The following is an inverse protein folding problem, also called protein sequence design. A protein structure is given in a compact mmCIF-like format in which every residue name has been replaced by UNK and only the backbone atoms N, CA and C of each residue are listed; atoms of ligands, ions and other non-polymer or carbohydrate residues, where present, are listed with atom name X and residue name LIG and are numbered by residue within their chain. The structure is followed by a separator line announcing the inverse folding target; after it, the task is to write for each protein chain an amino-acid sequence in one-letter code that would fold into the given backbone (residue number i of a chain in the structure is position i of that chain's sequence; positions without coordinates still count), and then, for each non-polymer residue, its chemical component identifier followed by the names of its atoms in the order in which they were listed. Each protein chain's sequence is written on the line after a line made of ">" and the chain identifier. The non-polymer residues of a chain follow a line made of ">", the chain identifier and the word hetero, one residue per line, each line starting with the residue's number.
data_IF_175307144402
#
_entry.id   IF_175307144402
#
_cell.length_a   1.000
_cell.length_b   1.000
_cell.length_c   1.000
_cell.angle_alpha   90.00
_cell.angle_beta   90.00
_cell.angle_gamma   90.00
#
_symmetry.space_group_name_H-M   'P 1'
#
loop_
_entity.id
_entity.type
_entity.pdbx_description
1 polymer ?
#
# COMPACT_ATOMS: atom_id res chain seq x y z
N UNK A 1 23.06 -11.27 1.58
CA UNK A 1 21.66 -11.69 0.61
C UNK A 1 21.83 -12.43 -0.04
N UNK A 2 20.97 -13.96 0.54
CA UNK A 2 20.62 -15.12 -0.35
C UNK A 2 20.25 -14.84 -1.35
N UNK A 3 20.43 -15.41 -2.66
CA UNK A 3 20.03 -15.82 -3.93
C UNK A 3 19.13 -16.54 -4.09
N UNK A 4 17.81 -16.89 -3.61
CA UNK A 4 17.16 -17.64 -3.69
C UNK A 4 16.33 -18.18 -5.47
N UNK A 5 17.19 -19.29 -5.87
CA UNK A 5 16.75 -18.99 -7.21
C UNK A 5 17.56 -18.11 -8.17
N UNK A 6 18.23 -17.73 -7.84
CA UNK A 6 18.69 -16.45 -9.14
C UNK A 6 17.94 -15.36 -9.04
N UNK A 7 16.59 -14.90 -8.17
CA UNK A 7 16.29 -13.63 -8.02
C UNK A 7 16.71 -12.88 -6.95
N UNK A 8 17.07 -11.96 -7.17
CA UNK A 8 17.41 -10.84 -6.13
C UNK A 8 16.01 -10.79 -4.94
N UNK A 9 16.18 -11.33 -3.66
CA UNK A 9 15.28 -10.83 -2.54
C UNK A 9 15.07 -9.14 -2.16
N UNK A 10 14.00 -9.24 -2.98
CA UNK A 10 13.52 -7.20 -2.21
C UNK A 10 13.56 -6.74 -1.08
N UNK A 11 14.16 -6.28 -0.37
CA UNK A 11 13.94 -6.11 1.56
C UNK A 11 12.27 -5.10 1.40
N UNK A 12 11.95 -5.48 2.35
CA UNK A 12 10.39 -5.27 2.34
C UNK A 12 10.28 -3.87 3.91
N UNK A 13 9.50 -3.26 4.18
CA UNK A 13 9.33 -2.21 4.94
C UNK A 13 7.77 -2.08 5.24
N UNK A 14 7.43 -2.06 6.40
CA UNK A 14 6.11 -1.66 6.95
C UNK A 14 6.34 -0.57 7.46
N UNK A 15 4.99 0.18 6.68
CA UNK A 15 4.62 1.63 6.56
C UNK A 15 3.45 1.93 7.21
N UNK A 16 3.76 3.09 8.43
CA UNK A 16 2.43 3.18 9.26
C UNK A 16 2.38 4.92 8.81
N UNK A 17 0.67 4.74 8.74
CA UNK A 17 0.26 6.59 9.01
C UNK A 17 -0.52 6.55 10.19
N UNK A 18 0.01 7.55 10.84
CA UNK A 18 -0.83 7.95 12.19
C UNK A 18 -1.17 9.21 12.10
N UNK A 19 -2.14 9.58 13.22
CA UNK A 19 -2.67 11.27 12.95
C UNK A 19 -1.48 12.36 13.92
N UNK A 20 -1.65 13.67 12.74
CA UNK A 20 -0.08 14.37 13.86
C UNK A 20 -0.11 14.68 15.36
N UNK A 21 -1.62 14.83 15.64
CA UNK A 21 -2.39 15.50 16.77
C UNK A 21 -2.20 14.68 17.92
N UNK A 22 -1.62 13.44 18.21
CA UNK A 22 -1.99 12.75 19.24
C UNK A 22 0.29 12.47 19.35
N UNK A 23 0.12 11.90 20.66
CA UNK A 23 1.81 12.26 21.31
C UNK A 23 2.14 11.32 20.34
N UNK A 24 3.94 11.34 20.39
CA UNK A 24 4.78 10.38 19.63
C UNK A 24 4.55 8.95 20.42
N UNK A 25 4.34 8.90 21.78
CA UNK A 25 3.88 7.38 22.09
C UNK A 25 2.53 7.04 21.67
N UNK A 26 1.91 7.83 22.03
CA UNK A 26 0.25 7.31 21.25
C UNK A 26 0.32 7.20 20.08
N UNK A 27 1.36 7.61 19.12
CA UNK A 27 1.52 7.21 17.56
C UNK A 27 1.83 5.74 17.32
N UNK A 28 2.80 5.51 18.51
CA UNK A 28 3.50 4.52 18.53
C UNK A 28 2.84 2.98 18.75
N UNK A 29 1.89 3.36 19.71
CA UNK A 29 0.82 2.44 19.98
C UNK A 29 -0.03 1.85 19.33
N UNK A 30 -0.55 3.16 18.54
CA UNK A 30 -1.65 3.26 17.49
C UNK A 30 -0.90 2.29 15.92
N UNK A 31 0.54 2.75 15.68
CA UNK A 31 1.21 1.88 14.73
C UNK A 31 0.95 0.14 15.29
N UNK A 32 1.28 -0.05 16.66
CA UNK A 32 0.92 -1.64 17.01
C UNK A 32 -0.25 -2.17 17.24
N UNK A 33 -1.17 -1.31 17.16
CA UNK A 33 -2.78 -2.05 16.57
C UNK A 33 -2.78 -2.31 15.47
N UNK A 34 -2.57 -1.12 14.61
CA UNK A 34 -2.72 -1.76 13.34
C UNK A 34 -1.88 -2.70 12.61
N UNK A 35 -0.56 -2.75 13.47
CA UNK A 35 0.24 -4.10 12.96
C UNK A 35 -0.02 -5.39 12.88
N UNK A 36 -0.71 -5.43 14.43
CA UNK A 36 -1.88 -6.62 14.92
C UNK A 36 -3.04 -6.85 14.06
N UNK A 37 -3.88 -6.09 13.92
CA UNK A 37 -4.69 -6.12 13.11
C UNK A 37 -4.51 -6.66 11.80
N UNK A 38 -3.25 -5.89 11.28
CA UNK A 38 -2.73 -6.57 9.92
C UNK A 38 -1.90 -8.22 9.99
N UNK A 39 -1.37 -8.46 11.07
CA UNK A 39 -0.64 -9.57 11.48
C UNK A 39 -2.42 -11.00 11.43
N UNK A 40 -3.23 -10.24 12.10
CA UNK A 40 -4.52 -11.35 12.62
C UNK A 40 -5.15 -11.18 10.87
N UNK A 41 -5.17 -10.64 9.81
CA UNK A 41 -5.67 -10.25 8.37
C UNK A 41 -4.40 -11.24 7.31
N UNK A 42 -3.19 -11.39 7.55
CA UNK A 42 -2.41 -11.38 6.66
C UNK A 42 -1.11 -12.79 6.94
N UNK A 43 -1.93 -13.41 8.20
CA UNK A 43 -0.52 -14.23 9.01
C UNK A 43 -0.07 -15.10 7.90
N UNK A 44 -0.87 -15.32 6.88
CA UNK A 44 -0.95 -17.25 6.40
C UNK A 44 -0.04 -16.49 5.09
N UNK A 45 0.01 -14.94 4.31
CA UNK A 45 0.75 -14.27 3.24
C UNK A 45 1.96 -14.50 3.64
N UNK A 46 2.52 -15.17 2.05
CA UNK A 46 4.26 -14.95 1.81
C UNK A 46 4.98 -14.10 2.16
N UNK A 47 4.86 -12.61 1.66
CA UNK A 47 5.12 -11.48 2.19
C UNK A 47 5.27 -10.94 3.30
N UNK A 48 4.05 -11.15 4.17
CA UNK A 48 4.07 -11.38 5.59
C UNK A 48 4.90 -12.01 6.30
N UNK A 49 5.22 -13.45 5.95
CA UNK A 49 5.96 -13.97 6.91
C UNK A 49 7.31 -13.84 6.25
N UNK A 50 7.61 -13.59 5.38
CA UNK A 50 9.14 -12.77 4.54
C UNK A 50 9.41 -11.87 5.87
N UNK A 51 8.72 -10.42 5.79
CA UNK A 51 8.39 -9.49 7.12
C UNK A 51 9.14 -9.62 7.77
N UNK A 52 8.20 -10.70 8.42
CA UNK A 52 8.53 -10.57 9.70
C UNK A 52 9.44 -11.83 10.18
N UNK A 53 10.07 -12.36 9.37
CA UNK A 53 11.19 -12.88 9.71
C UNK A 53 12.29 -12.24 9.08
N UNK A 54 12.28 -11.70 8.01
CA UNK A 54 13.89 -11.43 7.43
C UNK A 54 13.87 -9.69 8.16
N UNK A 55 13.11 -8.85 7.43
CA UNK A 55 12.93 -7.45 7.18
C UNK A 55 12.38 -6.71 8.79
N UNK A 56 11.49 -6.68 9.11
CA UNK A 56 11.21 -6.39 10.38
C UNK A 56 10.94 -4.57 11.04
N UNK A 57 11.35 -3.77 9.49
CA UNK A 57 11.45 -2.78 9.65
C UNK A 57 10.18 -1.86 9.66
N UNK A 58 9.74 -0.99 10.63
CA UNK A 58 9.02 0.36 10.62
C UNK A 58 9.38 1.34 10.06
N UNK A 59 7.94 1.91 9.53
CA UNK A 59 8.51 3.55 8.90
C UNK A 59 7.19 4.16 9.63
N UNK A 60 6.98 5.24 10.45
CA UNK A 60 5.83 5.59 11.11
C UNK A 60 6.02 6.53 10.17
N UNK A 61 4.69 7.09 9.71
CA UNK A 61 4.83 8.56 9.16
C UNK A 61 3.48 9.37 9.33
N UNK A 62 3.56 10.62 9.09
CA UNK A 62 2.35 11.44 9.54
C UNK A 62 1.33 11.21 8.76
N UNK A 63 0.24 11.11 8.83
CA UNK A 63 -0.98 10.58 8.06
C UNK A 63 -2.27 11.92 8.27
N UNK A 64 -1.65 13.11 8.82
CA UNK A 64 -2.48 14.09 8.86
C UNK A 64 -3.29 13.89 9.58
N UNK A 65 -5.00 14.39 9.54
CA UNK A 65 -5.72 14.70 10.34
C UNK A 65 -6.91 13.24 10.07
N UNK A 66 -7.44 13.16 11.13
CA UNK A 66 -8.50 12.35 11.59
C UNK A 66 -10.04 12.51 11.52
N UNK A 67 -11.12 11.88 11.01
CA UNK A 67 -12.36 12.20 11.58
C UNK A 67 -12.72 10.61 12.61
N UNK A 68 -13.49 11.55 13.49
CA UNK A 68 -14.30 10.44 14.38
C UNK A 68 -15.51 9.61 13.28
N UNK A 69 -15.86 8.47 13.68
CA UNK A 69 -17.08 7.85 12.86
C UNK A 69 -18.23 9.07 13.09
N UNK A 70 -18.31 9.99 13.68
CA UNK A 70 -20.07 10.58 13.90
C UNK A 70 -20.12 11.87 12.94
N UNK A 71 -18.90 12.10 12.45
CA UNK A 71 -18.13 13.26 11.82
C UNK A 71 -18.65 12.82 10.12
N UNK A 72 -19.52 12.25 10.02
CA UNK A 72 -19.27 11.73 8.37
C UNK A 72 -20.30 12.69 7.60
N UNK A 73 -21.62 13.58 7.70
CA UNK A 73 -22.28 14.45 7.65
C UNK A 73 -22.07 15.69 7.27
N UNK A 74 -21.40 16.04 6.30
CA UNK A 74 -21.29 17.80 5.47
C UNK A 74 -19.90 18.55 6.96
N UNK A 75 -18.63 17.36 6.62
CA UNK A 75 -17.45 17.71 7.33
C UNK A 75 -16.41 17.00 6.30
N UNK A 76 -15.14 17.76 5.81
CA UNK A 76 -14.46 17.20 5.35
C UNK A 76 -13.91 16.23 5.28
N UNK A 77 -13.66 14.86 4.77
CA UNK A 77 -13.05 13.78 5.40
C UNK A 77 -11.28 14.08 5.69
N UNK A 78 -11.03 13.78 6.49
CA UNK A 78 -9.28 13.86 7.40
C UNK A 78 -8.66 12.72 6.28
N UNK A 79 -7.33 13.46 6.01
CA UNK A 79 -6.59 13.28 5.04
C UNK A 79 -5.66 11.71 5.49
N UNK A 80 -5.75 11.24 6.77
CA UNK A 80 -5.52 9.59 7.37
C UNK A 80 -6.89 8.56 6.32
N UNK A 81 -7.94 9.08 5.98
CA UNK A 81 -9.15 8.94 6.03
C UNK A 81 -8.99 8.70 4.38
N UNK A 82 -8.91 9.42 3.54
CA UNK A 82 -8.60 9.35 2.43
C UNK A 82 -7.21 8.72 1.79
N UNK A 83 -5.92 9.02 2.92
CA UNK A 83 -5.10 7.37 2.55
C UNK A 83 -5.36 6.10 2.44
N UNK A 84 -6.53 6.02 3.42
CA UNK A 84 -7.00 4.54 3.41
C UNK A 84 -8.12 3.78 2.35
N UNK A 85 -8.92 5.19 1.92
CA UNK A 85 -9.35 4.81 0.55
C UNK A 85 -8.83 4.99 -0.49
N UNK A 86 -7.65 5.49 -0.86
CA UNK A 86 -6.76 5.13 -1.86
C UNK A 86 -5.60 3.69 -2.25
N UNK A 87 -5.57 3.44 -0.21
CA UNK A 87 -5.33 2.18 -0.28
C UNK A 87 -6.02 1.15 -0.67
N UNK A 88 -7.50 0.91 -0.59
CA UNK A 88 -8.55 0.35 -1.37
C UNK A 88 -9.00 0.58 -2.21
N UNK A 89 -8.91 1.18 -2.97
CA UNK A 89 -8.83 1.78 -4.50
C UNK A 89 -8.12 1.20 -5.45
N UNK A 90 -6.68 1.04 -4.76
CA UNK A 90 -5.81 0.37 -5.54
C UNK A 90 -5.28 -0.79 -5.10
N UNK A 91 -5.99 -1.69 -4.57
CA UNK A 91 -6.18 -2.81 -4.41
C UNK A 91 -4.76 -3.17 -3.38
N UNK A 92 -4.14 -2.14 -2.47
CA UNK A 92 -2.96 -2.35 -1.91
C UNK A 92 -3.41 -3.25 -0.77
N UNK A 93 -2.79 -4.44 -0.29
CA UNK A 93 -3.30 -5.26 1.13
C UNK A 93 -2.64 -4.54 2.33
N UNK A 94 -3.41 -3.71 3.00
CA UNK A 94 -3.39 -3.04 4.07
C UNK A 94 -4.83 -2.96 5.17
N UNK A 95 -4.21 -2.99 6.51
CA UNK A 95 -5.15 -3.00 7.71
C UNK A 95 -4.75 -1.32 8.23
N UNK A 96 -5.69 -1.31 9.45
CA UNK A 96 -6.38 0.20 10.19
C UNK A 96 -6.35 -0.26 11.90
N UNK A 97 -6.46 0.55 12.27
CA UNK A 97 -7.06 0.40 13.37
C UNK A 97 -7.71 1.95 13.62
N UNK A 98 -9.31 1.36 14.23
CA UNK A 98 -9.96 2.70 15.06
C UNK A 98 -9.81 2.34 16.63
N UNK A 99 -10.09 3.94 17.09
CA UNK A 99 -9.48 3.88 18.75
C UNK A 99 -10.70 4.03 19.16
N UNK A 100 -11.40 2.99 20.01
CA UNK A 100 -13.16 2.96 20.30
C UNK A 100 -12.79 4.17 21.57
N UNK A 101 -12.15 4.61 21.95
CA UNK A 101 -12.03 6.11 23.36
C UNK A 101 -12.38 7.20 22.31
N UNK A 102 -11.94 7.24 21.56
CA UNK A 102 -11.88 8.26 20.31
C UNK A 102 -13.33 8.09 18.94
N UNK A 103 -14.25 7.45 19.60
CA UNK A 103 -15.08 7.47 18.55
C UNK A 103 -15.15 6.98 17.75
N UNK A 104 -14.23 5.70 17.37
CA UNK A 104 -14.13 5.09 16.32
C UNK A 104 -13.60 5.66 15.28
N UNK A 105 -12.60 6.53 15.73
CA UNK A 105 -11.33 7.24 15.00
C UNK A 105 -10.31 6.59 14.01
N UNK A 106 -10.27 6.78 13.18
CA UNK A 106 -9.33 6.15 12.02
C UNK A 106 -7.73 6.35 12.63
N UNK A 107 -7.29 5.55 13.60
CA UNK A 107 -6.15 6.01 14.25
C UNK A 107 -4.34 6.21 13.56
N UNK A 108 -4.60 4.58 13.15
CA UNK A 108 -3.53 4.22 12.08
C UNK A 108 -3.92 3.29 11.25
N UNK A 109 -3.15 3.02 9.92
CA UNK A 109 -3.35 2.58 8.50
C UNK A 109 -2.15 2.05 8.51
N UNK A 110 -1.60 0.97 8.07
CA UNK A 110 -0.44 0.34 7.68
C UNK A 110 -0.54 -1.06 6.69
N UNK A 111 1.08 -0.92 5.98
CA UNK A 111 1.00 -1.59 4.63
C UNK A 111 2.17 -1.75 3.90
N UNK A 112 2.70 -3.19 3.65
CA UNK A 112 4.09 -3.67 3.51
C UNK A 112 4.23 -3.11 2.30
N UNK A 113 5.22 -2.90 1.75
CA UNK A 113 6.09 -2.21 0.37
C UNK A 113 7.26 -2.66 0.55
N UNK A 114 7.75 -3.10 -0.99
CA UNK A 114 8.78 -3.51 -1.64
C UNK A 114 10.15 -2.42 -1.73
N UNK A 115 11.58 -3.17 -1.54
CA UNK A 115 12.73 -2.12 -2.22
C UNK A 115 12.27 -1.14 -3.14
N UNK A 116 11.54 -1.80 -4.25
CA UNK A 116 11.31 -0.61 -5.59
C UNK A 116 10.52 0.95 -5.62
N UNK A 117 9.67 0.51 -4.07
CA UNK A 117 8.87 2.02 -4.04
C UNK A 117 9.92 2.92 -2.96
N UNK A 118 10.80 2.32 -2.13
CA UNK A 118 11.93 3.42 -1.66
C UNK A 118 13.03 3.32 -1.85
N UNK A 119 13.69 2.43 -2.53
CA UNK A 119 15.06 2.45 -3.22
C UNK A 119 15.40 3.20 -4.85
N UNK A 120 15.58 4.55 -4.63
CA UNK A 120 15.16 5.59 -5.97
C UNK A 120 16.69 5.50 -6.44
N UNK A 121 17.45 4.83 -6.34
CA UNK A 121 19.00 4.55 -6.65
C UNK A 121 18.74 3.47 -7.66
N UNK A 122 18.17 2.03 -7.28
CA UNK A 122 18.29 1.30 -7.69
C UNK A 122 17.06 0.79 -9.13
N UNK A 123 16.19 1.63 -8.59
CA UNK A 123 14.89 1.77 -9.29
C UNK A 123 13.95 3.06 -9.17
N UNK A 124 14.50 3.86 -10.29
CA UNK A 124 14.67 5.07 -10.36
C UNK A 124 13.10 5.37 -11.11
N UNK A 125 12.74 4.52 -12.16
CA UNK A 125 11.42 4.91 -12.72
C UNK A 125 10.35 3.97 -12.31
N UNK A 126 10.46 3.52 -11.20
CA UNK A 126 9.46 2.39 -10.54
C UNK A 126 8.18 2.90 -10.73
N UNK A 127 7.96 4.27 -9.94
CA UNK A 127 6.75 4.80 -9.62
C UNK A 127 6.05 5.23 -11.01
N UNK A 128 6.99 6.04 -12.13
CA UNK A 128 6.32 6.26 -13.58
C UNK A 128 5.84 4.66 -14.18
N UNK A 129 6.32 3.74 -14.20
CA UNK A 129 5.87 2.36 -14.75
C UNK A 129 4.84 1.86 -13.86
N UNK A 130 4.88 2.32 -13.12
CA UNK A 130 3.72 1.54 -12.03
C UNK A 130 2.26 2.79 -12.70
N UNK A 131 2.61 3.58 -12.85
CA UNK A 131 1.78 4.78 -13.19
C UNK A 131 1.00 4.40 -14.40
N UNK A 132 1.95 3.81 -15.49
CA UNK A 132 1.92 3.95 -16.72
C UNK A 132 0.89 2.57 -17.01
N UNK A 133 1.61 1.74 -16.32
CA UNK A 133 1.14 0.07 -16.20
C UNK A 133 -1.15 -0.16 -15.84
N UNK A 134 -0.69 0.81 -14.72
CA UNK A 134 -2.20 1.27 -14.21
C UNK A 134 -2.68 2.03 -15.06
N UNK A 135 -2.47 3.17 -15.81
CA UNK A 135 -3.32 3.90 -17.29
C UNK A 135 -3.64 2.89 -18.02
N UNK A 136 -2.92 2.08 -18.39
CA UNK A 136 -3.32 0.32 -19.74
C UNK A 136 -4.18 -0.12 -19.34
N UNK A 137 -4.47 -0.76 -17.95
CA UNK A 137 -5.33 -1.46 -16.95
C UNK A 137 -6.64 -0.54 -17.03
N UNK A 138 -6.84 0.57 -16.34
CA UNK A 138 -7.71 1.20 -16.53
C UNK A 138 -8.44 1.73 -18.39
N UNK A 139 -7.39 1.61 -18.68
CA UNK A 139 -8.23 2.01 -20.28
C UNK A 139 -8.76 0.59 -20.60
N UNK A 140 -7.94 -0.18 -20.34
CA UNK A 140 -8.14 -1.84 -21.04
C UNK A 140 -9.69 -2.09 -20.74
N UNK A 141 -9.88 -1.72 -19.17
CA UNK A 141 -11.31 -2.10 -18.46
C UNK A 141 -12.62 -1.11 -19.08
N UNK A 142 -11.91 -0.16 -19.58
CA UNK A 142 -13.09 0.50 -20.04
C UNK A 142 -13.86 0.61 -21.23
N UNK A 143 -12.69 -0.14 -22.13
CA UNK A 143 -12.30 -0.70 -23.67
C UNK A 143 -13.17 -2.25 -23.57
N UNK A 144 -13.14 -3.01 -22.52
CA UNK A 144 -13.50 -4.19 -22.33
C UNK A 144 -15.38 -4.31 -23.12
N UNK A 145 -15.87 -3.30 -22.52
CA UNK A 145 -17.82 -3.19 -22.82
C UNK A 145 -17.70 -2.86 -24.69
N UNK A 146 -16.89 -2.17 -24.80
CA UNK A 146 -17.02 -0.76 -26.00
C UNK A 146 -16.22 -1.16 -27.46
N UNK A 147 -15.10 -1.79 -26.91
CA UNK A 147 -13.75 -2.15 -27.80
C UNK A 147 -13.50 -3.63 -27.72
N UNK A 148 -13.83 -4.63 -28.01
CA UNK A 148 -12.73 -6.01 -27.34
C UNK A 148 -11.61 -5.82 -27.87
N UNK A 149 -11.26 -5.17 -29.34
CA UNK A 149 -10.21 -5.10 -30.08
C UNK A 149 -9.09 -4.13 -29.92
N UNK A 150 -9.79 -3.29 -28.98
CA UNK A 150 -8.72 -2.00 -28.14
C UNK A 150 -8.11 -2.93 -26.63
N UNK A 151 -9.05 -3.48 -26.28
CA UNK A 151 -9.20 -4.21 -24.76
C UNK A 151 -8.39 -5.28 -24.90
N UNK A 152 -7.98 -5.90 -25.62
CA UNK A 152 -6.42 -6.98 -26.17
C UNK A 152 -5.58 -6.11 -26.88
N UNK A 153 -4.94 -5.31 -27.31
CA UNK A 153 -4.33 -4.46 -27.46
C UNK A 153 -3.87 -3.73 -26.38
N UNK A 154 -4.64 -3.12 -25.22
CA UNK A 154 -4.45 -3.09 -24.32
C UNK A 154 -3.65 -3.61 -23.10
N UNK A 155 -4.07 -4.81 -22.70
CA UNK A 155 -3.87 -5.99 -21.84
C UNK A 155 -2.49 -6.49 -22.24
N UNK A 156 -2.08 -6.48 -23.84
CA UNK A 156 -0.84 -6.97 -24.34
C UNK A 156 -0.07 -6.07 -23.89
N UNK A 157 0.02 -5.08 -24.21
CA UNK A 157 1.02 -3.59 -23.95
C UNK A 157 1.07 -3.54 -22.11
N UNK A 158 0.36 -4.00 -21.63
CA UNK A 158 -0.16 -3.42 -20.10
C UNK A 158 1.03 -5.11 -19.37
N UNK A 159 1.00 -6.24 -20.32
CA UNK A 159 1.74 -7.52 -19.99
C UNK A 159 3.19 -6.98 -20.96
N UNK A 160 3.34 -6.21 -21.84
CA UNK A 160 4.77 -6.34 -21.96
C UNK A 160 5.63 -4.84 -21.24
N UNK A 161 4.59 -4.04 -20.50
CA UNK A 161 5.54 -3.33 -19.59
C UNK A 161 5.51 -4.30 -18.23
N UNK A 162 5.00 -5.10 -17.85
CA UNK A 162 5.75 -5.96 -16.90
C UNK A 162 6.67 -6.63 -17.39
N UNK A 163 6.85 -7.63 -18.46
CA UNK A 163 7.59 -8.62 -19.14
C UNK A 163 9.29 -7.83 -18.83
N UNK A 164 8.86 -6.58 -19.26
CA UNK A 164 10.69 -5.77 -20.19
C UNK A 164 11.22 -5.26 -18.66
N UNK A 165 10.27 -5.01 -17.39
CA UNK A 165 10.89 -4.64 -16.18
C UNK A 165 11.03 -6.31 -15.09
N UNK A 166 10.80 -7.30 -15.42
CA UNK A 166 11.34 -8.66 -15.27
C UNK A 166 12.90 -8.94 -15.77
N UNK A 167 13.01 -8.76 -16.77
CA UNK A 167 14.32 -9.06 -17.61
C UNK A 167 15.37 -7.67 -17.39
N UNK A 168 15.09 -6.83 -16.43
CA UNK A 168 16.08 -5.62 -15.67
C UNK A 168 16.61 -6.09 -14.60
N UNK A 169 16.24 -7.01 -13.95
CA UNK A 169 16.71 -7.06 -12.88
C UNK A 169 17.77 -8.52 -12.39
#
# INVERSE_FOLDING_TARGET
>A
MEEINGEKQLALRMYFFVPYNISPIQQAIQAGHAALEYALKYSDAGFFQEFVKEHKTWIILNGGTTNDQRDFEGIAQGTLNQIGDALNENDIPFSYFREPDLNDALTALCFIADERVFNREDYPDFVNWLLKVKMYQQAADEAQKNNPALWVELRLKSAEEHEDRKSVV
#
